data_IF_427609495016
#
_entry.id   IF_427609495016
#
_cell.length_a   1.000
_cell.length_b   1.000
_cell.length_c   1.000
_cell.angle_alpha   90.00
_cell.angle_beta   90.00
_cell.angle_gamma   90.00
#
_symmetry.space_group_name_H-M   'P 1'
#
loop_
_entity.id
_entity.type
_entity.pdbx_description
1 polymer ?
#
# COMPACT_ATOMS: atom_id res chain seq x y z
N UNK A 1 8.40 1.27 20.56
CA UNK A 1 8.83 0.00 19.23
C UNK A 1 7.62 0.09 18.49
N UNK A 2 7.54 -0.69 17.10
CA UNK A 2 6.42 -0.53 16.52
C UNK A 2 6.15 -2.67 15.77
N UNK A 3 5.46 -2.84 15.65
CA UNK A 3 5.43 -4.28 15.17
C UNK A 3 4.28 -4.76 14.51
N UNK A 4 4.58 -5.59 13.43
CA UNK A 4 3.62 -6.46 13.03
C UNK A 4 3.12 -7.13 13.50
N UNK A 5 1.83 -7.46 13.56
CA UNK A 5 0.77 -8.60 14.61
C UNK A 5 -0.35 -8.92 13.17
N UNK A 6 -0.50 -10.27 13.79
CA UNK A 6 -2.02 -10.86 12.90
C UNK A 6 -0.91 -12.05 11.66
N UNK A 7 -1.63 -13.55 11.11
CA UNK A 7 -0.76 -13.61 10.46
C UNK A 7 -1.84 -13.88 8.75
N UNK A 8 -1.60 -14.47 8.32
CA UNK A 8 -2.50 -14.09 6.62
C UNK A 8 -2.42 -13.31 5.59
N UNK A 9 -2.86 -13.43 4.59
CA UNK A 9 -2.74 -12.09 3.68
C UNK A 9 -3.77 -11.19 3.45
N UNK A 10 -4.68 -11.63 4.23
CA UNK A 10 -5.94 -10.37 4.00
C UNK A 10 -5.96 -9.87 5.07
N UNK A 11 -5.65 -10.17 6.39
CA UNK A 11 -5.68 -9.43 7.76
C UNK A 11 -4.61 -9.28 8.57
N UNK A 12 -4.15 -8.00 9.21
CA UNK A 12 -2.92 -7.44 9.94
C UNK A 12 -3.25 -6.95 11.12
N UNK A 13 -2.02 -6.42 11.62
CA UNK A 13 -2.37 -5.66 13.12
C UNK A 13 -1.03 -5.06 13.14
N UNK A 14 -0.64 -3.89 14.19
CA UNK A 14 -0.04 -3.41 14.59
C UNK A 14 -0.24 -3.10 15.95
N UNK A 15 0.99 -3.68 16.86
CA UNK A 15 0.92 -3.22 18.27
C UNK A 15 2.39 -2.09 18.39
N UNK A 16 2.22 -0.72 19.08
CA UNK A 16 3.19 -0.05 19.51
C UNK A 16 3.22 0.09 20.76
N UNK A 17 4.69 -0.42 21.20
CA UNK A 17 4.76 -0.04 22.81
C UNK A 17 5.68 0.86 23.37
N UNK A 18 5.21 1.94 24.10
CA UNK A 18 5.91 3.28 24.68
C UNK A 18 6.08 2.65 26.45
N UNK A 19 7.40 2.34 26.38
CA UNK A 19 7.76 2.35 27.67
C UNK A 19 8.20 4.04 28.59
N UNK A 20 7.73 4.44 29.81
CA UNK A 20 8.14 5.55 30.59
C UNK A 20 9.38 5.11 31.26
N UNK A 21 9.97 5.03 31.68
CA UNK A 21 11.03 4.84 32.77
C UNK A 21 11.27 6.06 33.51
N UNK A 22 10.42 7.29 33.21
CA UNK A 22 10.41 8.13 34.33
C UNK A 22 9.56 8.21 35.58
N UNK A 23 9.82 8.34 36.49
CA UNK A 23 8.86 8.40 37.88
C UNK A 23 8.21 9.30 38.04
N UNK A 24 7.42 10.29 36.80
CA UNK A 24 6.96 10.69 36.89
C UNK A 24 5.72 10.67 35.63
N UNK A 25 4.12 10.95 35.80
CA UNK A 25 3.62 10.78 34.60
C UNK A 25 4.09 11.39 33.39
N UNK A 26 4.16 10.90 31.77
CA UNK A 26 4.71 11.68 31.00
C UNK A 26 3.08 11.81 29.80
N UNK A 27 2.46 12.96 29.38
CA UNK A 27 1.93 13.09 28.24
C UNK A 27 2.44 13.55 27.42
N UNK A 28 1.99 12.46 26.28
CA UNK A 28 3.02 12.15 24.59
C UNK A 28 1.66 12.28 23.63
N UNK A 29 2.12 12.85 22.54
CA UNK A 29 1.33 12.53 21.21
C UNK A 29 1.90 11.70 20.62
N UNK A 30 1.43 10.19 20.30
CA UNK A 30 1.43 8.99 19.36
C UNK A 30 0.62 9.63 18.12
N UNK A 31 1.83 9.57 17.05
CA UNK A 31 1.09 9.77 15.37
C UNK A 31 1.61 8.50 14.68
N UNK A 32 0.85 8.03 14.15
CA UNK A 32 1.28 6.62 13.31
C UNK A 32 0.32 6.97 11.80
N UNK A 33 0.96 6.49 10.96
CA UNK A 33 0.14 6.62 9.80
C UNK A 33 0.32 4.84 8.68
N UNK A 34 -0.94 4.88 7.97
CA UNK A 34 -0.97 3.75 7.31
C UNK A 34 -0.95 4.24 5.78
N UNK A 35 -0.39 3.57 4.96
CA UNK A 35 -1.07 3.87 3.13
C UNK A 35 -2.28 3.51 3.35
N UNK A 36 -2.63 3.47 1.90
CA UNK A 36 -3.91 3.30 1.29
C UNK A 36 -4.66 1.82 1.11
N UNK A 37 -3.62 1.08 0.96
CA UNK A 37 -3.57 -0.42 0.66
C UNK A 37 -3.69 -1.56 2.27
N UNK A 38 -3.62 -0.30 3.26
CA UNK A 38 -3.91 -0.83 4.49
C UNK A 38 -4.86 0.13 5.03
N UNK A 39 -6.25 -0.91 5.07
CA UNK A 39 -7.10 0.09 5.92
C UNK A 39 -7.18 -0.34 7.40
N UNK A 40 -6.95 0.60 8.39
CA UNK A 40 -7.16 0.54 9.76
C UNK A 40 -8.44 0.37 10.54
N UNK A 41 -8.60 -0.41 10.76
CA UNK A 41 -9.96 -0.33 12.08
C UNK A 41 -10.04 0.21 12.97
N UNK A 42 -10.58 1.37 13.15
CA UNK A 42 -10.66 2.25 14.58
C UNK A 42 -11.40 1.39 15.41
N UNK A 43 -12.08 0.55 15.72
CA UNK A 43 -13.16 -0.41 16.19
C UNK A 43 -12.18 -1.16 16.88
N UNK A 44 -10.95 -1.73 16.54
CA UNK A 44 -10.01 -2.66 17.17
C UNK A 44 -9.04 -1.80 17.93
N UNK A 45 -8.99 -0.68 17.55
CA UNK A 45 -8.15 0.17 18.54
C UNK A 45 -7.82 -0.22 20.25
N UNK A 46 -7.07 -0.40 20.73
CA UNK A 46 -7.29 -0.94 22.35
C UNK A 46 -6.01 -0.86 22.61
N UNK A 47 -5.93 0.25 24.34
CA UNK A 47 -4.56 0.64 24.76
C UNK A 47 -4.75 -0.33 26.42
N UNK A 48 -2.99 -0.42 26.60
CA UNK A 48 -3.24 -1.42 27.68
C UNK A 48 -2.02 -1.29 28.47
N UNK A 49 -2.33 -0.41 29.43
CA UNK A 49 -0.90 -0.20 30.47
C UNK A 49 -0.24 -1.42 31.46
N UNK A 50 0.95 -1.68 31.39
CA UNK A 50 1.16 -2.43 32.23
C UNK A 50 2.92 -1.58 33.48
N UNK A 51 2.57 -1.95 34.32
CA UNK A 51 3.85 -1.80 35.81
C UNK A 51 4.84 -2.73 34.96
N UNK A 52 5.88 -2.07 35.44
CA UNK A 52 7.09 -2.91 35.61
C UNK A 52 7.21 -4.24 35.95
N UNK A 53 6.60 -4.87 37.05
CA UNK A 53 6.09 -5.92 37.60
C UNK A 53 4.92 -6.80 36.35
N UNK A 54 4.18 -6.33 35.49
CA UNK A 54 3.39 -6.96 34.67
C UNK A 54 1.77 -7.05 35.20
N UNK A 55 1.53 -5.83 36.38
CA UNK A 55 0.20 -5.79 36.44
C UNK A 55 -0.21 -4.77 35.80
N UNK A 56 -1.54 -4.89 35.18
CA UNK A 56 -2.62 -4.33 34.75
C UNK A 56 -2.78 -2.74 35.44
N UNK A 57 -2.51 -1.37 34.62
CA UNK A 57 -2.97 -0.38 35.63
C UNK A 57 -3.88 0.59 34.44
N UNK A 58 -5.13 0.72 35.47
CA UNK A 58 -6.28 0.96 34.98
C UNK A 58 -6.84 2.63 35.88
N UNK A 59 -7.32 3.58 34.91
CA UNK A 59 -7.66 3.43 33.63
C UNK A 59 -6.59 3.73 32.78
N UNK A 60 -6.57 2.70 31.43
CA UNK A 60 -5.61 3.12 30.47
C UNK A 60 -6.07 3.69 29.52
N UNK A 61 -6.68 4.98 29.17
CA UNK A 61 -7.48 5.24 28.15
C UNK A 61 -6.46 6.71 27.37
N UNK A 62 -6.89 6.49 26.08
CA UNK A 62 -6.22 7.84 25.19
C UNK A 62 -7.43 8.70 25.90
N UNK A 63 -6.53 10.19 26.30
CA UNK A 63 -7.27 11.37 26.36
C UNK A 63 -7.91 11.68 25.35
N UNK A 64 -7.37 11.76 24.22
CA UNK A 64 -7.92 12.12 22.79
C UNK A 64 -7.66 11.53 21.66
N UNK A 65 -8.53 11.03 20.79
CA UNK A 65 -8.25 10.41 19.60
C UNK A 65 -8.59 11.21 18.31
N UNK A 66 -7.73 11.32 17.35
CA UNK A 66 -7.75 11.52 15.86
C UNK A 66 -7.51 10.79 14.87
N UNK A 67 -8.53 10.21 14.28
CA UNK A 67 -8.72 9.26 13.20
C UNK A 67 -8.99 10.01 12.49
N UNK A 68 -7.88 9.93 10.84
CA UNK A 68 -8.61 10.14 9.58
C UNK A 68 -8.14 8.64 9.53
N UNK A 69 -9.59 8.16 8.36
CA UNK A 69 -9.44 6.70 7.25
C UNK A 69 -8.68 7.16 6.09
N UNK A 70 -7.87 6.02 5.83
CA UNK A 70 -7.50 6.13 4.51
C UNK A 70 -8.24 6.20 3.20
N UNK A 71 -8.28 6.32 2.04
CA UNK A 71 -9.22 6.16 0.53
C UNK A 71 -7.68 5.73 0.09
N UNK A 72 -8.86 4.97 -0.83
CA UNK A 72 -7.89 3.87 -1.94
C UNK A 72 -6.86 4.78 -3.04
N UNK A 73 -5.59 4.53 -3.01
CA UNK A 73 -5.17 5.40 -4.07
C UNK A 73 -5.01 7.06 -4.01
N UNK A 74 -5.55 7.37 -3.00
CA UNK A 74 -5.52 8.83 -3.02
C UNK A 74 -4.98 9.56 -1.48
N UNK A 75 -5.11 8.99 -0.53
CA UNK A 75 -4.89 9.05 0.70
C UNK A 75 -4.74 8.25 2.02
N UNK A 76 -3.16 8.51 2.77
CA UNK A 76 -3.06 7.63 3.93
C UNK A 76 -4.02 7.17 5.25
N UNK A 77 -4.03 6.65 6.19
CA UNK A 77 -4.59 7.30 7.17
C UNK A 77 -3.57 7.35 8.16
N UNK A 78 -4.35 8.34 9.17
CA UNK A 78 -3.54 8.97 10.16
C UNK A 78 -4.37 8.50 11.20
N UNK A 79 -3.23 8.22 12.41
CA UNK A 79 -4.04 7.98 13.96
C UNK A 79 -3.07 9.25 14.58
N UNK A 80 -3.76 9.83 15.69
CA UNK A 80 -3.15 11.03 16.49
C UNK A 80 -3.83 10.55 18.07
N UNK A 81 -3.12 10.43 18.56
CA UNK A 81 -3.88 9.90 20.30
C UNK A 81 -2.85 10.89 21.08
N UNK A 82 -3.77 11.42 22.21
CA UNK A 82 -3.19 12.37 22.84
C UNK A 82 -3.08 10.92 24.16
N UNK A 83 -1.76 10.66 25.03
CA UNK A 83 -1.78 9.46 25.51
C UNK A 83 -1.26 9.83 27.25
N UNK A 84 -1.41 9.70 28.19
CA UNK A 84 -1.14 9.94 29.98
C UNK A 84 0.13 8.99 29.88
N UNK A 85 0.70 8.63 29.86
CA UNK A 85 2.26 7.37 30.18
C UNK A 85 2.12 7.80 31.33
N UNK A 86 1.84 6.42 32.85
CA UNK A 86 2.11 6.56 33.89
C UNK A 86 3.41 6.64 34.21
N UNK A 87 3.40 6.82 35.81
CA UNK A 87 5.67 6.56 36.11
C UNK A 87 6.06 5.23 36.29
N UNK A 88 7.05 4.84 35.46
CA UNK A 88 7.65 3.57 35.16
C UNK A 88 6.60 2.17 34.72
N UNK A 89 5.57 2.75 33.77
CA UNK A 89 4.70 1.60 32.54
C UNK A 89 4.95 1.57 31.59
N UNK A 90 5.08 0.62 31.05
CA UNK A 90 4.83 -0.16 29.65
C UNK A 90 3.17 0.32 29.08
N UNK A 91 2.97 1.42 27.94
CA UNK A 91 1.59 1.13 27.30
C UNK A 91 1.84 0.76 26.05
N UNK A 92 1.04 0.07 25.97
CA UNK A 92 0.69 -0.75 24.49
C UNK A 92 -0.50 -0.35 23.74
N UNK A 93 -0.03 0.43 22.66
CA UNK A 93 -1.07 1.07 21.90
C UNK A 93 -1.49 -0.64 20.40
N UNK A 94 -2.40 -1.13 20.58
CA UNK A 94 -2.63 -1.84 19.09
C UNK A 94 -4.16 -1.59 18.22
N UNK A 95 -3.72 -2.00 17.30
CA UNK A 95 -5.11 -1.75 16.59
C UNK A 95 -5.06 -2.94 15.03
N UNK A 96 -6.23 -3.07 14.28
CA UNK A 96 -6.26 -4.22 13.63
C UNK A 96 -6.49 -3.66 11.88
N UNK A 97 -5.58 -4.08 10.49
CA UNK A 97 -6.00 -3.53 9.53
C UNK A 97 -5.81 -4.28 8.49
N UNK A 98 -6.63 -4.13 7.60
CA UNK A 98 -7.42 -5.24 6.39
C UNK A 98 -6.46 -4.60 5.46
N UNK A 99 -5.32 -5.68 4.67
CA UNK A 99 -4.77 -5.44 3.16
C UNK A 99 -5.65 -5.46 1.97
N UNK A 100 -5.32 -4.56 1.38
CA UNK A 100 -6.28 -4.35 0.48
C UNK A 100 -5.16 -4.77 -1.22
N UNK A 101 -6.01 -5.61 -2.10
CA UNK A 101 -5.09 -5.63 -3.19
C UNK A 101 -5.22 -4.87 -3.78
N UNK A 102 -4.10 -4.32 -4.46
CA UNK A 102 -2.98 -3.52 -5.65
C UNK A 102 -3.35 -3.74 -6.82
N UNK A 103 -3.48 -3.02 -7.66
CA UNK A 103 -3.04 -3.28 -9.20
C UNK A 103 -1.68 -3.91 -9.71
N UNK A 104 -1.95 -4.67 -10.40
CA UNK A 104 -0.74 -5.36 -11.39
C UNK A 104 0.59 -4.29 -11.46
N UNK A 105 0.12 -3.39 -11.66
CA UNK A 105 1.34 -2.30 -12.01
C UNK A 105 1.48 -1.09 -10.62
N UNK A 106 1.17 -1.77 -9.62
CA UNK A 106 0.94 -0.93 -8.08
C UNK A 106 2.59 -1.67 -7.34
N UNK A 107 2.55 -3.24 -7.83
CA UNK A 107 3.30 -3.95 -7.18
C UNK A 107 4.90 -3.50 -7.28
N UNK A 108 5.89 -3.63 -5.78
CA UNK A 108 6.97 -3.63 -6.02
C UNK A 108 7.73 -4.49 -6.93
N UNK A 109 9.07 -4.41 -7.50
CA UNK A 109 9.57 -4.98 -8.49
C UNK A 109 9.31 -7.12 -7.95
N UNK A 110 9.35 -6.88 -6.67
CA UNK A 110 9.13 -8.00 -5.77
C UNK A 110 8.21 -8.26 -4.62
N UNK A 111 7.17 -8.50 -5.06
CA UNK A 111 5.41 -8.95 -4.97
C UNK A 111 5.87 -9.68 -3.36
N UNK A 112 6.53 -10.53 -3.35
CA UNK A 112 6.92 -11.27 -1.89
C UNK A 112 7.52 -10.91 -1.09
N UNK A 113 8.44 -9.65 -1.64
CA UNK A 113 9.18 -9.12 -0.06
C UNK A 113 7.80 -8.21 0.74
N UNK A 114 6.93 -7.69 0.49
CA UNK A 114 5.69 -7.27 1.30
C UNK A 114 6.48 -5.50 0.89
N UNK A 115 5.46 -4.56 1.87
CA UNK A 115 5.78 -3.01 1.97
C UNK A 115 6.20 -2.47 3.30
N UNK A 116 6.75 -1.68 3.51
CA UNK A 116 7.03 -0.72 4.73
C UNK A 116 5.26 -0.19 5.13
N UNK A 117 5.13 -0.28 6.16
CA UNK A 117 4.43 0.79 6.83
C UNK A 117 5.40 1.92 7.82
N UNK A 118 4.68 2.98 7.65
CA UNK A 118 6.15 3.81 8.13
C UNK A 118 6.32 4.28 9.54
N UNK A 119 7.30 4.99 9.83
CA UNK A 119 7.10 4.41 11.64
C UNK A 119 6.08 5.45 12.42
N UNK A 120 6.07 5.07 13.14
CA UNK A 120 5.27 5.42 14.62
C UNK A 120 5.99 6.61 14.88
N UNK A 121 5.43 7.87 14.91
CA UNK A 121 6.12 8.93 16.01
C UNK A 121 5.79 9.11 17.31
N UNK A 122 6.63 9.35 18.78
CA UNK A 122 5.56 10.37 19.53
C UNK A 122 6.62 11.73 20.70
N UNK A 123 5.85 12.45 20.65
CA UNK A 123 6.48 13.84 20.64
C UNK A 123 5.80 13.98 22.24
N UNK A 124 6.99 14.16 22.89
CA UNK A 124 6.62 14.70 24.47
C UNK A 124 7.40 16.15 24.67
N UNK A 125 7.07 16.17 25.56
CA UNK A 125 7.71 17.75 26.04
C UNK A 125 8.51 17.23 27.85
N UNK A 126 9.37 17.66 28.05
CA UNK A 126 10.53 17.87 29.09
C UNK A 126 10.24 19.39 29.74
N UNK A 127 10.32 18.86 31.01
CA UNK A 127 10.71 20.25 31.61
C UNK A 127 12.27 20.89 31.52
N UNK A 128 12.39 22.19 31.90
CA UNK A 128 13.84 22.68 31.82
C UNK A 128 14.96 21.66 32.41
N UNK A 129 14.62 21.95 33.93
CA UNK A 129 15.21 20.84 34.70
C UNK A 129 15.69 19.59 34.55
N UNK A 130 14.84 19.01 33.64
CA UNK A 130 15.04 17.51 33.27
C UNK A 130 15.93 17.55 31.81
N UNK A 131 15.60 18.43 31.20
CA UNK A 131 16.91 18.87 30.23
C UNK A 131 17.80 19.19 30.51
N UNK A 132 17.94 19.73 31.41
CA UNK A 132 19.49 20.26 31.89
C UNK A 132 20.01 18.75 32.48
N UNK A 133 19.12 18.30 33.22
CA UNK A 133 19.49 16.51 33.89
C UNK A 133 20.32 15.87 33.09
N UNK A 134 19.21 15.71 31.52
CA UNK A 134 19.85 14.86 30.22
C UNK A 134 20.72 15.33 29.68
N UNK A 135 21.01 16.97 29.38
CA UNK A 135 22.38 16.99 28.99
C UNK A 135 23.11 17.19 29.62
N UNK A 136 23.50 17.12 31.35
CA UNK A 136 24.20 16.49 31.97
C UNK A 136 24.81 14.93 31.97
N UNK A 137 23.89 14.29 31.62
CA UNK A 137 24.25 13.08 31.37
C UNK A 137 24.93 12.54 29.80
N UNK A 138 24.43 13.10 29.00
CA UNK A 138 25.26 12.86 27.22
C UNK A 138 26.45 13.40 27.50
N UNK A 139 26.86 13.23 26.16
CA UNK A 139 28.38 13.77 25.88
C UNK A 139 27.89 14.77 25.07
N UNK A 140 28.72 16.11 25.40
CA UNK A 140 28.57 17.50 24.85
C UNK A 140 27.69 17.53 23.12
N UNK A 141 28.96 16.82 22.73
CA UNK A 141 28.43 16.40 21.04
C UNK A 141 27.78 15.72 20.91
N UNK A 142 26.85 15.32 21.29
CA UNK A 142 25.91 14.70 20.90
C UNK A 142 24.34 15.36 21.08
N UNK A 143 24.37 16.41 21.79
CA UNK A 143 23.17 17.01 22.15
C UNK A 143 23.42 18.60 20.69
N UNK A 144 24.60 18.91 21.42
CA UNK A 144 25.06 19.91 20.53
C UNK A 144 25.88 19.49 18.91
N UNK A 145 25.46 18.93 18.22
CA UNK A 145 25.26 18.19 16.75
C UNK A 145 24.19 18.00 15.85
N UNK A 146 23.17 17.91 16.91
CA UNK A 146 21.44 18.02 16.71
C UNK A 146 21.30 19.28 16.62
N UNK A 147 20.17 19.82 15.61
CA UNK A 147 19.43 20.86 15.26
C UNK A 147 18.13 20.54 16.58
N UNK A 148 17.91 21.35 17.11
CA UNK A 148 16.40 21.35 18.54
C UNK A 148 15.62 21.34 17.18
N UNK A 149 14.20 20.79 17.70
CA UNK A 149 12.68 21.01 16.80
C UNK A 149 12.68 21.79 16.40
N UNK A 150 12.53 22.66 16.96
CA UNK A 150 12.31 24.51 16.53
C UNK A 150 13.17 25.02 15.46
N UNK A 151 14.08 24.22 15.13
CA UNK A 151 15.44 24.60 14.10
C UNK A 151 14.84 23.66 12.53
N UNK A 152 14.69 24.41 11.65
CA UNK A 152 14.63 23.49 10.58
C UNK A 152 16.11 23.68 9.74
N UNK A 153 16.75 24.62 9.63
CA UNK A 153 17.95 24.76 9.65
C UNK A 153 19.67 25.65 10.43
N UNK A 154 20.34 25.19 9.98
CA UNK A 154 21.44 25.83 10.81
C UNK A 154 20.69 27.74 10.81
N UNK A 155 20.74 28.24 9.48
CA UNK A 155 19.94 29.63 9.00
C UNK A 155 19.32 30.10 10.51
N UNK A 156 18.16 28.99 10.71
CA UNK A 156 17.02 29.18 11.27
C UNK A 156 17.45 29.60 12.90
N UNK A 157 18.59 28.24 13.33
CA UNK A 157 19.06 28.32 14.63
C UNK A 157 20.12 29.60 15.10
N UNK A 158 21.05 30.42 14.37
CA UNK A 158 21.70 31.05 14.47
C UNK A 158 20.86 32.51 14.45
N UNK A 159 19.86 32.23 13.53
CA UNK A 159 18.92 33.64 13.42
C UNK A 159 18.53 34.85 14.71
N UNK A 160 18.83 35.90 14.90
CA UNK A 160 18.79 36.65 16.17
C UNK A 160 17.20 37.07 16.56
N UNK A 161 16.62 37.02 14.78
CA UNK A 161 14.93 37.66 14.55
C UNK A 161 13.80 36.44 15.63
N UNK A 162 14.15 35.08 15.26
CA UNK A 162 13.51 33.67 15.99
C UNK A 162 12.74 34.56 17.45
N UNK A 163 12.18 35.43 17.84
CA UNK A 163 12.15 36.09 19.10
C UNK A 163 10.42 34.79 19.17
N UNK A 164 10.43 33.88 19.66
CA UNK A 164 9.52 33.42 19.75
C UNK A 164 9.84 32.40 21.52
N UNK A 165 10.70 33.42 21.54
CA UNK A 165 10.70 33.60 23.01
C UNK A 165 9.71 33.79 24.18
N UNK A 166 8.50 33.00 24.72
CA UNK A 166 7.77 33.63 25.46
C UNK A 166 8.06 33.21 26.64
N UNK A 167 8.25 34.74 27.12
CA UNK A 167 8.56 34.77 28.53
C UNK A 167 7.46 33.83 29.52
N UNK A 168 7.91 33.12 30.05
CA UNK A 168 6.82 31.26 30.58
C UNK A 168 6.91 32.80 31.84
N UNK A 169 6.01 32.70 32.82
CA UNK A 169 5.61 33.02 34.24
C UNK A 169 6.87 32.59 35.17
N UNK A 170 7.75 31.52 34.63
CA UNK A 170 9.05 31.73 35.61
C UNK A 170 9.99 32.05 35.54
N UNK A 171 10.04 33.03 35.01
CA UNK A 171 11.13 34.20 34.06
C UNK A 171 12.47 33.85 33.39
N UNK A 172 12.43 32.50 33.17
CA UNK A 172 13.67 31.73 32.13
C UNK A 172 13.06 31.96 30.82
N UNK A 173 13.42 32.64 29.96
CA UNK A 173 13.44 32.67 28.37
C UNK A 173 13.50 31.30 27.75
N UNK A 174 12.16 30.82 27.48
CA UNK A 174 12.04 29.23 26.76
C UNK A 174 11.62 29.67 25.62
N UNK A 175 12.04 29.10 24.51
CA UNK A 175 11.76 29.45 22.93
C UNK A 175 10.30 28.35 22.69
N UNK A 176 9.70 28.55 21.76
CA UNK A 176 8.47 27.80 21.38
C UNK A 176 9.51 26.23 21.09
N UNK A 177 8.79 25.24 21.68
CA UNK A 177 9.65 24.22 21.29
C UNK A 177 10.61 23.54 22.13
N UNK A 178 11.65 24.59 22.72
CA UNK A 178 12.43 24.06 23.74
C UNK A 178 12.02 22.79 25.25
N UNK A 179 12.73 21.65 24.76
CA UNK A 179 12.58 20.52 25.46
C UNK A 179 11.43 20.12 25.08
N UNK A 180 11.29 19.86 23.59
CA UNK A 180 10.12 19.02 22.97
C UNK A 180 10.94 17.95 22.50
N UNK A 181 10.73 16.16 22.56
CA UNK A 181 11.32 15.63 22.39
C UNK A 181 10.52 14.62 21.11
N UNK A 182 11.11 14.28 20.27
CA UNK A 182 10.21 13.29 19.20
C UNK A 182 11.01 11.58 19.12
N UNK A 183 10.55 10.97 19.29
CA UNK A 183 11.10 9.82 18.89
C UNK A 183 10.21 9.33 17.81
N UNK A 184 11.22 8.34 17.17
CA UNK A 184 10.83 7.41 15.89
C UNK A 184 11.02 6.05 16.25
N UNK A 185 9.61 5.18 15.44
CA UNK A 185 9.75 3.41 16.09
C UNK A 185 10.37 2.99 14.29
N UNK A 186 11.27 2.47 14.30
CA UNK A 186 11.00 1.42 13.20
C UNK A 186 10.08 0.95 11.85
N UNK A 187 10.43 1.52 10.88
CA UNK A 187 9.20 1.26 10.03
C UNK A 187 8.96 -0.61 10.17
N UNK A 188 7.35 -0.86 9.78
CA UNK A 188 6.96 -2.61 9.96
C UNK A 188 6.77 -2.66 8.66
N UNK A 189 7.79 -4.16 7.81
CA UNK A 189 7.55 -4.74 7.25
C UNK A 189 6.15 -5.66 7.05
N UNK A 190 5.12 -5.34 6.04
CA UNK A 190 4.13 -5.97 6.18
C UNK A 190 4.04 -6.98 4.69
N UNK A 191 3.29 -8.28 4.52
CA UNK A 191 3.45 -9.17 3.53
C UNK A 191 1.87 -8.56 2.95
N UNK A 192 1.90 -8.10 1.96
CA UNK A 192 0.37 -7.68 0.71
C UNK A 192 0.50 -9.00 0.28
N UNK A 193 -0.75 -9.49 0.18
CA UNK A 193 -1.72 -10.57 -0.89
C UNK A 193 -1.16 -10.53 -2.28
N UNK A 194 -0.04 -11.20 -2.92
CA UNK A 194 0.58 -11.53 -3.93
C UNK A 194 -0.62 -11.46 -5.10
N UNK A 195 -0.58 -10.49 -6.12
CA UNK A 195 -1.19 -11.12 -7.26
C UNK A 195 -0.86 -12.41 -8.21
N UNK A 196 -2.06 -13.52 -8.68
CA UNK A 196 -1.94 -14.69 -9.37
C UNK A 196 -1.47 -14.20 -10.95
N UNK A 197 0.03 -14.63 -10.81
CA UNK A 197 0.93 -14.19 -12.53
C UNK A 197 0.07 -15.42 -13.09
N UNK A 198 -0.27 -16.17 -12.47
CA UNK A 198 -0.91 -17.81 -13.16
C UNK A 198 -1.51 -17.60 -14.18
N UNK A 199 -2.05 -16.57 -14.10
CA UNK A 199 -3.82 -16.33 -14.75
C UNK A 199 -3.63 -15.55 -16.20
N UNK A 200 -2.46 -14.52 -16.43
CA UNK A 200 -2.19 -14.25 -17.57
C UNK A 200 -1.00 -15.12 -18.12
N UNK A 201 -0.17 -15.41 -17.28
CA UNK A 201 0.46 -16.69 -18.39
C UNK A 201 -0.04 -17.89 -18.99
N UNK A 202 -0.99 -18.76 -18.52
CA UNK A 202 -2.07 -19.28 -18.81
C UNK A 202 -2.67 -18.91 -20.19
N UNK A 203 -3.31 -18.40 -20.22
CA UNK A 203 -3.80 -17.34 -21.16
C UNK A 203 -2.88 -17.10 -22.39
N UNK A 204 -1.86 -16.28 -21.77
CA UNK A 204 -0.94 -16.15 -23.08
C UNK A 204 -0.59 -17.42 -23.89
N UNK A 205 -0.22 -18.36 -22.51
CA UNK A 205 0.38 -19.68 -23.36
C UNK A 205 -0.48 -20.43 -24.16
N UNK A 206 -2.22 -20.04 -24.04
CA UNK A 206 -3.26 -20.63 -25.02
C UNK A 206 -2.97 -19.83 -25.89
N UNK A 207 -2.76 -18.57 -26.07
CA UNK A 207 -3.23 -17.49 -27.25
C UNK A 207 -1.87 -17.90 -28.43
N UNK A 208 -0.58 -18.20 -27.95
CA UNK A 208 0.49 -18.48 -28.50
C UNK A 208 0.65 -19.62 -29.46
N UNK A 209 -0.09 -20.79 -28.57
CA UNK A 209 -0.78 -22.35 -28.87
C UNK A 209 -1.88 -22.51 -30.50
N UNK A 210 -2.49 -21.25 -29.94
CA UNK A 210 -3.69 -20.92 -31.11
C UNK A 210 -2.98 -20.04 -32.36
N UNK A 211 -1.94 -19.56 -32.13
CA UNK A 211 -1.15 -18.45 -32.73
C UNK A 211 -0.03 -19.59 -33.34
N UNK A 212 0.57 -20.35 -33.34
CA UNK A 212 1.08 -21.46 -33.83
C UNK A 212 0.66 -22.43 -34.48
N UNK A 213 -0.49 -22.73 -34.13
CA UNK A 213 -1.61 -23.85 -35.04
C UNK A 213 -2.26 -23.17 -36.31
N UNK A 214 -2.67 -21.99 -36.06
CA UNK A 214 -2.83 -21.10 -37.24
C UNK A 214 -1.85 -20.89 -38.38
N UNK A 215 -0.84 -20.27 -37.80
CA UNK A 215 0.06 -19.78 -38.67
C UNK A 215 1.11 -21.21 -39.17
N UNK A 216 1.33 -22.08 -38.32
CA UNK A 216 1.80 -23.50 -38.95
C UNK A 216 0.79 -24.05 -39.60
N UNK A 217 -0.60 -23.96 -39.87
CA UNK A 217 -1.33 -25.04 -40.63
C UNK A 217 -1.64 -23.91 -42.06
N UNK A 218 -1.59 -22.48 -41.82
CA UNK A 218 -1.45 -21.84 -42.93
C UNK A 218 -0.19 -21.86 -43.49
N UNK A 219 0.82 -21.91 -43.06
CA UNK A 219 2.58 -22.10 -43.41
C UNK A 219 2.40 -23.18 -44.67
N UNK A 220 1.85 -24.46 -44.03
CA UNK A 220 1.52 -25.75 -44.60
C UNK A 220 0.87 -25.88 -45.82
N UNK A 221 -0.28 -24.84 -45.73
CA UNK A 221 -1.25 -25.01 -46.94
C UNK A 221 -0.31 -23.90 -47.99
N UNK A 222 0.58 -23.35 -47.80
CA UNK A 222 0.86 -22.50 -48.98
C UNK A 222 2.25 -22.81 -49.06
N UNK A 223 3.28 -23.65 -48.51
CA UNK A 223 4.24 -23.89 -48.73
C UNK A 223 4.14 -25.79 -49.72
N UNK A 224 3.67 -26.10 -49.00
CA UNK A 224 3.04 -27.36 -49.96
C UNK A 224 2.74 -27.20 -51.79
N UNK A 225 4.01 -27.84 -52.11
CA UNK A 225 3.80 -27.61 -53.37
C UNK A 225 2.28 -28.51 -54.43
N UNK A 226 2.00 -27.82 -55.00
CA UNK A 226 1.03 -27.46 -56.16
C UNK A 226 1.69 -27.91 -57.38
N UNK A 227 1.25 -29.64 -57.49
CA UNK A 227 2.01 -30.40 -58.45
C UNK A 227 1.07 -30.60 -59.58
N UNK A 228 1.32 -29.41 -60.55
CA UNK A 228 0.74 -29.69 -61.58
C UNK A 228 -0.08 -30.63 -62.18
N UNK A 229 -1.55 -31.28 -62.28
CA UNK A 229 -2.21 -31.81 -62.64
C UNK A 229 -1.75 -32.00 -64.33
N UNK A 230 -1.10 -32.89 -64.67
CA UNK A 230 -1.12 -32.65 -66.29
C UNK A 230 -2.10 -33.56 -66.64
N UNK A 231 -3.17 -32.60 -67.42
CA UNK A 231 -3.95 -33.36 -68.43
C UNK A 231 -3.14 -34.35 -69.18
N UNK A 232 -4.27 -35.50 -68.47
CA UNK A 232 -4.02 -36.77 -70.20
C UNK A 232 -5.54 -37.28 -69.90
N UNK A 233 -6.89 -37.07 -71.01
CA UNK A 233 -7.71 -37.54 -71.08
C UNK A 233 -8.77 -37.91 -69.52
N UNK A 234 -9.34 -36.85 -69.65
CA UNK A 234 -11.16 -36.61 -69.40
C UNK A 234 -11.61 -36.90 -68.50
N UNK A 235 -10.92 -37.76 -67.04
CA UNK A 235 -11.47 -37.56 -65.68
C UNK A 235 -11.10 -36.11 -65.11
N UNK A 236 -12.28 -36.30 -64.18
CA UNK A 236 -12.07 -35.01 -63.02
C UNK A 236 -11.42 -35.20 -62.30
N UNK A 237 -10.19 -34.41 -62.17
CA UNK A 237 -9.31 -34.48 -61.06
C UNK A 237 -9.15 -33.27 -59.66
N UNK A 238 -9.36 -34.46 -59.01
CA UNK A 238 -9.21 -33.07 -57.82
C UNK A 238 -8.58 -31.36 -57.37
N UNK A 239 -9.75 -30.44 -56.99
CA UNK A 239 -9.11 -29.35 -57.18
C UNK A 239 -8.55 -29.06 -55.58
N UNK A 240 -7.88 -28.20 -55.24
CA UNK A 240 -6.43 -27.73 -54.13
C UNK A 240 -8.18 -27.07 -53.34
N UNK A 241 -7.56 -27.94 -51.73
CA UNK A 241 -8.58 -27.76 -50.59
C UNK A 241 -8.61 -26.42 -50.04
N UNK A 242 -7.93 -25.73 -50.64
CA UNK A 242 -8.12 -24.27 -50.49
C UNK A 242 -9.56 -23.82 -51.48
N UNK A 243 -9.35 -24.19 -52.37
CA UNK A 243 -10.48 -23.73 -53.66
C UNK A 243 -11.87 -24.24 -53.08
N UNK A 244 -11.79 -25.79 -52.54
CA UNK A 244 -12.90 -26.04 -52.01
C UNK A 244 -13.57 -25.17 -50.97
N UNK A 245 -13.03 -24.84 -50.25
CA UNK A 245 -12.73 -24.45 -48.46
C UNK A 245 -13.60 -22.93 -49.07
N UNK A 246 -12.38 -22.16 -49.73
CA UNK A 246 -13.16 -20.57 -50.32
C UNK A 246 -14.35 -20.74 -51.70
N UNK A 247 -14.51 -21.45 -52.38
CA UNK A 247 -15.89 -21.70 -52.69
C UNK A 247 -16.78 -22.32 -51.90
N UNK A 248 -16.82 -23.39 -50.37
CA UNK A 248 -18.22 -23.06 -49.64
C UNK A 248 -18.24 -22.23 -49.07
N UNK A 249 -17.18 -21.21 -48.54
CA UNK A 249 -17.61 -20.21 -48.09
C UNK A 249 -17.65 -19.04 -48.51
N UNK A 250 -17.77 -19.59 -50.14
CA UNK A 250 -18.40 -17.76 -50.56
C UNK A 250 -20.06 -18.71 -51.08
N UNK A 251 -20.22 -19.91 -50.85
CA UNK A 251 -21.82 -20.24 -50.99
C UNK A 251 -22.28 -20.01 -49.78
N UNK A 252 -21.67 -20.91 -48.98
CA UNK A 252 -22.46 -19.73 -47.44
C UNK A 252 -22.55 -18.81 -47.21
N UNK A 253 -21.53 -17.37 -47.84
CA UNK A 253 -21.64 -16.15 -47.37
C UNK A 253 -22.97 -15.78 -48.48
N UNK A 254 -22.67 -16.03 -50.07
CA UNK A 254 -23.97 -15.79 -50.89
C UNK A 254 -25.55 -16.29 -50.31
N UNK A 255 -25.66 -17.00 -49.61
CA UNK A 255 -26.77 -18.23 -49.42
C UNK A 255 -27.45 -17.01 -48.40
N UNK A 256 -26.29 -16.30 -47.06
CA UNK A 256 -26.61 -15.74 -46.20
C UNK A 256 -27.03 -14.54 -46.60
N UNK A 257 -26.54 -13.95 -48.06
CA UNK A 257 -26.79 -12.38 -48.70
C UNK A 257 -28.66 -12.98 -48.80
N UNK A 258 -28.35 -13.39 -49.94
CA UNK A 258 -29.93 -13.64 -50.19
C UNK A 258 -30.79 -14.14 -48.90
N UNK A 259 -30.62 -14.72 -47.93
CA UNK A 259 -31.32 -15.09 -46.94
C UNK A 259 -31.97 -13.51 -46.44
N UNK A 260 -31.56 -12.33 -46.33
CA UNK A 260 -31.23 -11.06 -45.99
C UNK A 260 -32.12 -10.19 -47.03
N UNK A 261 -31.69 -10.31 -48.34
CA UNK A 261 -32.95 -10.08 -49.10
C UNK A 261 -34.36 -10.02 -49.47
N UNK A 262 -34.36 -11.29 -48.85
CA UNK A 262 -36.35 -11.80 -49.11
C UNK A 262 -37.66 -11.10 -47.67
N UNK A 263 -37.09 -10.34 -47.17
CA UNK A 263 -37.82 -9.58 -46.72
C UNK A 263 -38.45 -7.57 -47.29
N UNK A 264 -39.05 -8.18 -47.81
CA UNK A 264 -40.58 -6.48 -48.63
C UNK A 264 -41.58 -6.95 -47.79
N UNK A 265 -42.15 -5.64 -47.47
CA UNK A 265 -43.60 -5.64 -46.63
C UNK A 265 -44.28 -5.75 -48.24
N UNK A 266 -45.89 -6.52 -47.83
CA UNK A 266 -47.11 -6.17 -48.84
C UNK A 266 -47.63 -4.91 -48.60
N UNK A 267 -48.01 -4.11 -49.73
CA UNK A 267 -48.74 -2.81 -49.80
C UNK A 267 -50.54 -3.48 -49.04
N UNK A 268 -50.91 -2.90 -48.35
CA UNK A 268 -52.20 -3.18 -48.30
C UNK A 268 -52.87 -2.75 -49.33
N UNK A 269 -54.66 -3.17 -49.57
CA UNK A 269 -55.06 -2.97 -50.74
C UNK A 269 -56.35 -2.55 -49.75
N UNK A 270 -57.20 -1.39 -50.80
CA UNK A 270 -58.52 -1.12 -49.97
C UNK A 270 -59.32 -2.34 -50.62
#
# INVERSE_FOLDING_TARGET
MKYATGKGDIFGGVRIVLRNRMDVPVKAVLFDSAPWYTEIYYNSLNTNCQDTAGRSIEPCTADRVTFRPSVVRERMAVLEMLLTLPPNSLLTVSYSFKKLLMRWNEYPPDANHGVYLPAASVVFQLSAERLKRLHKRQKPVDWETALPMWAGTYADFFSPNHSGVLSAADGLNRRVGDGLVRLYSEPVLVRLPVPDFSMPFNALCLVCSIVAIVFGSGHKAATNAMMPVLKVDGEDVDRPPLFRFLASLRRHILALISSCKGSQPHPKAE
#
